data_IF_179212957239
#
_entry.id   IF_179212957239
#
_cell.length_a   1.000
_cell.length_b   1.000
_cell.length_c   1.000
_cell.angle_alpha   90.00
_cell.angle_beta   90.00
_cell.angle_gamma   90.00
#
_symmetry.space_group_name_H-M   'P 1'
#
loop_
_entity.id
_entity.type
_entity.pdbx_description
1 polymer ?
#
# COMPACT_ATOMS: atom_id res chain seq x y z
N UNK A 1 8.33 -13.27 18.94
CA UNK A 1 9.72 -12.77 17.81
C UNK A 1 8.19 -13.16 16.54
N UNK A 2 9.19 -12.07 15.38
CA UNK A 2 8.80 -11.95 14.10
C UNK A 2 9.74 -13.06 13.76
N UNK A 3 8.44 -14.27 12.88
CA UNK A 3 9.60 -15.12 11.99
C UNK A 3 9.93 -14.32 10.82
N UNK A 4 11.65 -14.64 10.17
CA UNK A 4 11.95 -14.09 9.37
C UNK A 4 12.95 -15.26 8.34
N UNK A 5 12.97 -15.09 7.10
CA UNK A 5 13.75 -15.32 6.31
C UNK A 5 14.89 -14.62 6.07
N UNK A 6 15.99 -15.68 5.64
CA UNK A 6 17.31 -15.47 5.16
C UNK A 6 17.43 -14.89 3.02
N UNK A 7 17.88 -14.30 3.32
CA UNK A 7 18.22 -13.80 1.14
C UNK A 7 19.70 -13.52 1.31
N UNK A 8 20.39 -13.75 0.16
CA UNK A 8 21.89 -13.17 0.40
C UNK A 8 22.65 -12.08 1.30
N UNK A 9 22.68 -13.02 2.52
CA UNK A 9 23.28 -12.48 4.01
C UNK A 9 22.20 -11.28 4.43
N UNK A 10 20.79 -11.29 4.25
CA UNK A 10 19.91 -10.39 4.74
C UNK A 10 18.78 -11.40 5.44
N UNK A 11 18.70 -10.66 6.36
CA UNK A 11 17.01 -11.34 7.21
C UNK A 11 15.83 -10.24 6.70
N UNK A 12 15.13 -11.06 6.86
CA UNK A 12 13.60 -10.13 6.56
C UNK A 12 12.20 -10.95 7.06
N UNK A 13 11.40 -10.38 7.52
CA UNK A 13 10.13 -10.76 7.81
C UNK A 13 9.23 -11.44 7.12
N UNK A 14 9.23 -12.77 7.53
CA UNK A 14 8.45 -13.73 6.88
C UNK A 14 7.05 -13.59 6.56
N UNK A 15 6.28 -12.70 7.18
CA UNK A 15 5.13 -11.99 6.93
C UNK A 15 5.19 -11.54 5.56
N UNK A 16 5.99 -10.73 5.03
CA UNK A 16 6.13 -9.75 3.80
C UNK A 16 6.11 -10.48 3.01
N UNK A 17 6.51 -11.61 2.91
CA UNK A 17 6.70 -12.60 1.48
C UNK A 17 5.68 -13.96 1.72
N UNK A 18 4.79 -13.56 3.01
CA UNK A 18 3.68 -14.32 2.83
C UNK A 18 1.85 -13.53 2.68
N UNK A 19 1.96 -11.67 2.42
CA UNK A 19 1.30 -11.11 1.79
C UNK A 19 1.00 -10.87 3.04
N UNK A 20 0.66 -10.62 4.56
CA UNK A 20 0.12 -10.84 5.71
C UNK A 20 1.03 -9.28 6.18
N UNK A 21 1.75 -8.08 5.48
CA UNK A 21 2.75 -7.26 5.77
C UNK A 21 1.18 -6.04 6.69
N UNK A 22 0.34 -5.68 6.29
CA UNK A 22 -0.51 -4.62 6.40
C UNK A 22 -0.55 -4.58 7.91
N UNK A 23 -0.46 -6.16 8.46
CA UNK A 23 -0.55 -5.92 10.16
C UNK A 23 0.40 -4.44 10.55
N UNK A 24 1.65 -4.21 10.26
CA UNK A 24 2.23 -3.54 10.67
C UNK A 24 1.87 -1.78 10.38
N UNK A 25 1.36 -1.98 9.39
CA UNK A 25 0.62 -0.18 8.77
C UNK A 25 -0.62 -0.32 9.74
N UNK A 26 -1.29 -1.28 9.90
CA UNK A 26 -3.21 -0.89 10.09
C UNK A 26 -2.78 -0.18 11.86
N UNK A 27 -2.09 0.08 12.86
CA UNK A 27 -2.01 0.45 14.36
C UNK A 27 -2.12 1.97 13.38
N UNK A 28 -1.04 2.80 12.50
CA UNK A 28 -1.08 3.96 11.98
C UNK A 28 -2.21 4.24 11.60
N UNK A 29 -2.33 3.45 10.26
CA UNK A 29 -3.56 3.61 9.46
C UNK A 29 -5.16 3.70 10.18
N UNK A 30 -5.24 3.35 11.25
CA UNK A 30 -6.47 3.80 12.15
C UNK A 30 -6.50 5.09 12.50
N UNK A 31 -5.47 5.59 12.88
CA UNK A 31 -5.74 7.22 13.37
C UNK A 31 -5.93 7.93 11.95
N UNK A 32 -6.31 7.71 10.97
CA UNK A 32 -6.41 8.69 10.07
C UNK A 32 -7.46 8.17 8.73
N UNK A 33 -7.49 6.94 8.54
CA UNK A 33 -8.51 5.99 7.42
C UNK A 33 -9.89 5.80 8.76
N UNK A 34 -10.91 6.76 8.73
CA UNK A 34 -11.73 7.20 8.94
C UNK A 34 -12.65 7.19 7.74
N UNK A 35 -14.05 6.61 8.28
CA UNK A 35 -15.16 6.56 7.13
C UNK A 35 -15.71 5.71 6.41
N UNK A 36 -15.91 6.02 5.46
CA UNK A 36 -16.14 4.65 4.22
C UNK A 36 -14.66 4.63 3.47
N UNK A 37 -14.12 3.66 3.45
CA UNK A 37 -12.88 3.10 2.62
C UNK A 37 -12.94 1.65 2.38
N UNK A 38 -11.91 1.54 1.09
CA UNK A 38 -11.71 0.41 0.50
C UNK A 38 -9.96 -0.10 1.07
N UNK A 39 -9.46 -1.69 1.15
CA UNK A 39 -8.42 -1.90 1.25
C UNK A 39 -8.48 -1.87 -0.21
N UNK A 40 -7.09 -2.33 -0.70
CA UNK A 40 -7.00 -2.71 -1.96
C UNK A 40 -5.39 -3.46 -2.00
N UNK A 41 -5.91 -4.85 -2.51
CA UNK A 41 -4.75 -5.58 -2.74
C UNK A 41 -4.84 -6.25 -1.36
N UNK A 42 -5.97 -6.54 -0.55
CA UNK A 42 -5.53 -7.19 0.78
C UNK A 42 -5.33 -8.72 0.59
N UNK A 43 -5.74 -9.62 -0.16
CA UNK A 43 -5.53 -10.65 -0.63
C UNK A 43 -6.54 -11.57 0.30
N UNK A 44 -7.06 -11.49 1.55
CA UNK A 44 -8.21 -12.16 1.86
C UNK A 44 -8.61 -11.31 3.28
N UNK A 45 -10.34 -12.04 3.47
CA UNK A 45 -10.83 -10.99 4.02
C UNK A 45 -10.00 -10.60 5.65
N UNK A 46 -9.71 -11.90 5.78
CA UNK A 46 -8.87 -11.49 7.33
C UNK A 46 -7.83 -10.69 7.58
N UNK A 47 -7.37 -9.91 6.31
CA UNK A 47 -6.58 -9.53 6.40
C UNK A 47 -6.75 -8.01 6.48
N UNK A 48 -7.56 -7.89 5.66
CA UNK A 48 -8.39 -6.22 5.22
C UNK A 48 -8.57 -5.50 5.82
N UNK A 49 -8.21 -4.45 6.13
CA UNK A 49 -8.19 -3.46 6.69
C UNK A 49 -9.94 -3.31 7.54
N UNK A 50 -9.20 -2.84 8.93
CA UNK A 50 -10.70 -2.87 9.73
C UNK A 50 -11.65 -2.05 9.25
N UNK A 51 -13.01 -2.52 8.92
CA UNK A 51 -13.99 -1.89 8.28
C UNK A 51 -13.91 -1.06 6.75
N UNK A 52 -13.27 -1.43 6.27
CA UNK A 52 -12.74 -1.00 5.02
C UNK A 52 -13.56 -2.22 3.70
N UNK A 53 -14.24 -1.86 2.69
CA UNK A 53 -14.73 -2.74 1.44
C UNK A 53 -13.34 -3.24 1.03
N UNK A 54 -13.20 -4.77 1.14
CA UNK A 54 -11.80 -5.57 0.00
C UNK A 54 -12.51 -5.37 -1.34
N UNK A 55 -11.14 -5.07 -2.00
CA UNK A 55 -10.77 -5.08 -3.19
C UNK A 55 -9.87 -5.91 -3.67
N UNK A 56 -10.03 -6.74 -4.15
CA UNK A 56 -8.79 -7.83 -4.14
C UNK A 56 -9.45 -9.27 -5.24
N UNK A 57 -8.97 -9.50 -6.23
CA UNK A 57 -9.28 -10.72 -7.66
C UNK A 57 -9.77 -12.13 -6.49
N UNK A 58 -8.92 -12.12 -5.71
CA UNK A 58 -8.90 -13.87 -4.62
C UNK A 58 -10.09 -13.49 -4.14
N UNK A 59 -10.50 -12.47 -3.79
CA UNK A 59 -11.72 -12.16 -2.66
C UNK A 59 -13.29 -12.01 -3.27
N UNK A 60 -13.22 -10.92 -4.55
CA UNK A 60 -14.13 -10.93 -5.19
C UNK A 60 -14.13 -10.52 -7.27
N UNK A 61 -15.36 -10.31 -7.49
CA UNK A 61 -14.53 -9.48 -8.85
C UNK A 61 -14.22 -8.29 -9.27
N UNK A 62 -13.30 -7.18 -8.29
CA UNK A 62 -13.03 -6.50 -8.30
C UNK A 62 -11.61 -6.45 -8.25
N UNK A 63 -10.47 -5.41 -8.74
CA UNK A 63 -9.35 -5.38 -8.72
C UNK A 63 -8.82 -4.00 -8.67
N UNK A 64 -7.66 -3.46 -8.47
CA UNK A 64 -7.16 -2.12 -8.48
C UNK A 64 -7.42 -1.36 -9.41
N UNK A 65 -7.85 -1.15 -10.59
CA UNK A 65 -8.39 -0.74 -11.58
C UNK A 65 -9.79 -0.42 -11.84
N UNK A 66 -10.59 -1.46 -11.27
CA UNK A 66 -11.79 -1.67 -11.49
C UNK A 66 -12.58 -2.61 -10.25
N UNK A 67 -13.41 -1.33 -9.49
CA UNK A 67 -13.88 -1.09 -8.72
C UNK A 67 -15.15 -0.03 -7.73
N UNK A 68 -16.34 -0.29 -7.66
CA UNK A 68 -17.35 0.45 -7.52
C UNK A 68 -17.72 1.50 -6.82
N UNK A 69 -16.81 1.79 -6.20
CA UNK A 69 -16.71 2.70 -4.75
C UNK A 69 -16.96 4.21 -5.29
N UNK A 70 -17.01 4.97 -5.31
CA UNK A 70 -16.86 6.08 -5.25
C UNK A 70 -17.25 7.31 -4.03
N UNK A 71 -16.35 8.44 -3.64
CA UNK A 71 -16.89 9.52 -2.77
C UNK A 71 -15.89 8.92 -1.43
N UNK A 72 -14.83 8.31 -1.58
CA UNK A 72 -14.28 7.35 -0.34
C UNK A 72 -13.69 7.87 0.22
N UNK A 73 -14.05 8.33 1.51
CA UNK A 73 -13.26 8.80 2.74
C UNK A 73 -11.26 8.39 2.67
N UNK A 74 -11.04 7.15 2.43
CA UNK A 74 -10.16 6.67 1.91
C UNK A 74 -10.13 5.46 1.48
N UNK A 75 -8.76 5.82 0.51
CA UNK A 75 -8.33 4.10 0.28
C UNK A 75 -6.64 3.78 0.88
N UNK A 76 -6.84 2.49 1.71
CA UNK A 76 -5.69 2.05 2.46
C UNK A 76 -5.38 1.15 1.15
N UNK A 77 -3.79 0.97 0.73
CA UNK A 77 -3.37 -0.26 0.53
C UNK A 77 -2.04 -0.49 1.36
N UNK A 78 -1.71 -1.90 1.10
CA UNK A 78 -0.55 -2.66 1.54
C UNK A 78 0.25 -3.71 1.26
N UNK A 79 1.28 -3.59 0.04
CA UNK A 79 2.02 -4.59 -0.71
C UNK A 79 1.00 -4.63 -2.06
N UNK A 80 0.80 -3.76 -2.47
CA UNK A 80 -0.07 -3.97 -3.26
C UNK A 80 0.79 -3.32 -4.89
N UNK A 81 0.44 -2.20 -4.79
CA UNK A 81 1.27 -1.35 -6.06
C UNK A 81 2.39 -1.68 -6.38
N UNK A 82 3.26 -2.36 -5.63
CA UNK A 82 4.17 -2.76 -6.47
C UNK A 82 4.53 -3.86 -7.37
N UNK A 83 3.54 -4.50 -7.10
CA UNK A 83 2.73 -5.49 -8.05
C UNK A 83 2.15 -5.50 -9.71
N UNK A 84 1.80 -4.01 -9.37
CA UNK A 84 0.92 -3.37 -10.59
C UNK A 84 1.95 -2.71 -11.84
N UNK A 85 1.14 -3.05 -13.13
CA UNK A 85 2.84 -2.63 -13.75
C UNK A 85 2.50 -0.99 -14.15
N UNK A 86 1.21 -0.02 -14.25
CA UNK A 86 1.18 0.93 -14.50
C UNK A 86 1.06 1.47 -13.05
N UNK A 87 1.48 1.86 -12.51
CA UNK A 87 1.39 2.27 -11.19
C UNK A 87 1.40 3.81 -10.51
N UNK A 88 1.06 4.60 -12.03
CA UNK A 88 1.14 6.05 -11.96
C UNK A 88 -0.43 5.83 -12.54
N UNK A 89 -0.91 5.06 -13.43
CA UNK A 89 -2.58 5.82 -13.53
C UNK A 89 -2.73 4.62 -12.77
N UNK A 90 -2.81 3.74 -11.69
CA UNK A 90 -3.54 3.10 -10.66
C UNK A 90 -4.01 3.74 -9.59
N UNK A 91 -2.59 4.59 -9.33
CA UNK A 91 -2.67 6.15 -8.32
C UNK A 91 -3.68 7.21 -9.00
N UNK A 92 -3.87 7.62 -9.79
CA UNK A 92 -4.54 8.58 -10.83
C UNK A 92 -6.16 7.87 -10.27
N UNK A 93 -6.01 6.67 -10.81
CA UNK A 93 -7.71 5.82 -10.77
C UNK A 93 -8.18 5.91 -9.27
N UNK A 94 -7.42 5.49 -8.14
CA UNK A 94 -7.45 5.78 -6.85
C UNK A 94 -7.59 7.57 -6.58
N UNK A 95 -6.67 7.71 -6.89
CA UNK A 95 -7.40 9.46 -6.65
C UNK A 95 -8.62 9.73 -7.18
N UNK A 96 -9.05 9.43 -8.16
CA UNK A 96 -10.46 9.80 -8.54
C UNK A 96 -11.47 9.19 -7.53
N UNK A 97 -11.09 8.25 -7.23
CA UNK A 97 -12.54 7.53 -6.43
C UNK A 97 -12.19 7.96 -5.12
N UNK A 98 -11.06 9.28 -4.75
CA UNK A 98 -11.27 9.50 -3.00
C UNK A 98 -11.95 10.81 -3.09
N UNK A 99 -12.98 11.43 -2.17
CA UNK A 99 -13.33 12.35 -2.09
C UNK A 99 -12.24 13.95 -1.72
N UNK A 100 -12.77 15.46 -2.28
CA UNK A 100 -12.04 16.15 -1.69
C UNK A 100 -11.97 15.72 0.00
N UNK A 101 -10.86 15.85 0.91
CA UNK A 101 -10.61 16.04 2.04
C UNK A 101 -10.01 14.13 2.20
N UNK A 102 -9.88 13.33 1.55
CA UNK A 102 -10.56 11.95 1.87
C UNK A 102 -8.87 11.49 1.96
N UNK A 103 -8.24 9.92 2.40
CA UNK A 103 -7.28 10.11 2.83
C UNK A 103 -6.55 8.76 1.78
N UNK A 104 -5.45 8.97 0.89
CA UNK A 104 -4.44 7.97 0.39
C UNK A 104 -3.69 7.33 1.46
N UNK A 105 -3.33 6.34 1.88
CA UNK A 105 -3.09 5.45 2.32
C UNK A 105 -2.10 4.11 2.24
N UNK A 106 -0.44 4.53 1.74
CA UNK A 106 0.15 3.31 1.56
C UNK A 106 1.38 3.01 2.20
N UNK A 107 1.52 1.28 2.24
CA UNK A 107 2.54 0.42 2.91
C UNK A 107 3.31 -0.11 2.26
N UNK A 108 4.45 0.26 1.72
CA UNK A 108 4.82 -0.37 0.48
C UNK A 108 6.67 -0.74 1.22
N UNK A 109 7.27 -2.21 0.23
CA UNK A 109 8.25 -2.32 0.50
C UNK A 109 9.39 -1.00 -0.08
N UNK A 110 10.48 -1.28 0.91
CA UNK A 110 11.48 -0.46 0.28
C UNK A 110 12.34 -0.88 -0.61
N UNK A 111 13.39 0.05 -1.37
CA UNK A 111 14.56 -0.87 -2.02
C UNK A 111 15.23 -1.19 -1.78
N UNK A 112 15.78 -1.16 0.05
CA UNK A 112 16.88 -1.58 0.21
C UNK A 112 16.48 -3.07 0.39
N UNK A 113 15.33 -3.69 0.61
CA UNK A 113 14.65 -5.16 0.79
C UNK A 113 14.96 -5.88 -0.64
N UNK A 114 16.60 -6.46 -0.61
CA UNK A 114 16.86 -6.85 -1.97
C UNK A 114 16.18 -7.89 -2.01
N UNK A 115 15.43 -8.95 -1.12
CA UNK A 115 14.29 -10.15 -1.82
C UNK A 115 13.52 -9.95 -2.92
N UNK A 116 12.72 -8.70 -2.75
CA UNK A 116 11.58 -8.37 -3.28
C UNK A 116 12.13 -7.44 -4.64
N UNK A 117 12.91 -7.68 -4.80
CA UNK A 117 13.63 -6.50 -6.02
C UNK A 117 13.00 -7.50 -7.48
N UNK A 118 13.07 -6.77 -8.26
CA UNK A 118 12.30 -7.19 -9.76
C UNK A 118 13.06 -8.38 -9.74
N UNK A 119 14.74 -8.19 -9.97
CA UNK A 119 15.55 -9.41 -10.42
C UNK A 119 15.81 -10.38 -9.99
N UNK A 120 15.52 -10.20 -8.54
CA UNK A 120 15.21 -11.21 -7.31
C UNK A 120 14.07 -11.87 -7.57
N UNK A 121 13.28 -11.54 -7.38
CA UNK A 121 11.73 -11.68 -7.66
C UNK A 121 10.70 -11.27 -8.29
N UNK A 122 10.22 -11.54 -9.73
CA UNK A 122 9.30 -10.95 -10.59
C UNK A 122 8.01 -10.71 -10.12
N UNK A 123 7.85 -11.16 -8.92
CA UNK A 123 6.59 -10.56 -8.62
C UNK A 123 6.25 -9.10 -8.36
N UNK A 124 7.26 -9.29 -8.17
CA UNK A 124 7.38 -7.09 -7.90
C UNK A 124 7.99 -6.65 -9.39
N UNK A 125 6.99 -5.60 -9.70
CA UNK A 125 7.42 -5.11 -11.41
C UNK A 125 8.16 -3.19 -10.86
N UNK A 126 7.53 -3.28 -9.73
CA UNK A 126 8.26 -1.74 -9.42
C UNK A 126 9.36 -2.07 -8.41
N UNK A 127 10.10 -0.75 -7.90
CA UNK A 127 10.36 -0.72 -6.33
C UNK A 127 10.15 0.50 -6.34
N UNK A 128 10.04 1.09 -5.05
CA UNK A 128 9.69 2.25 -4.28
C UNK A 128 10.51 2.69 -3.00
N UNK A 129 10.89 3.93 -2.87
CA UNK A 129 11.49 5.03 -1.50
C UNK A 129 10.72 5.87 -1.02
N UNK A 130 10.12 6.34 0.10
CA UNK A 130 9.13 7.22 0.49
C UNK A 130 9.30 8.59 0.02
N UNK A 131 10.40 8.74 -0.82
CA UNK A 131 10.62 9.89 -1.38
C UNK A 131 9.75 9.69 -2.95
N UNK A 132 10.16 9.06 -3.53
CA UNK A 132 9.32 8.74 -4.69
C UNK A 132 7.94 8.83 -4.69
N UNK A 133 7.05 8.53 -3.77
CA UNK A 133 5.45 8.30 -3.84
C UNK A 133 5.11 9.23 -3.07
N UNK A 134 6.11 10.36 -2.08
CA UNK A 134 6.09 11.94 -1.41
C UNK A 134 6.23 12.69 -2.74
N UNK A 135 6.81 12.08 -3.52
CA UNK A 135 6.72 13.57 -4.51
C UNK A 135 6.21 13.08 -5.68
N UNK A 136 5.42 11.90 -5.70
CA UNK A 136 3.96 12.10 -6.87
C UNK A 136 2.92 12.46 -5.93
N UNK A 137 2.68 12.27 -4.23
CA UNK A 137 1.69 13.00 -4.12
C UNK A 137 1.32 14.56 -4.10
N UNK A 138 2.56 15.08 -3.87
CA UNK A 138 3.20 16.28 -3.83
C UNK A 138 2.93 17.24 -5.53
N UNK A 139 2.96 16.43 -5.97
CA UNK A 139 2.62 16.55 -7.65
C UNK A 139 1.35 16.70 -7.95
N UNK A 140 0.37 15.75 -7.75
CA UNK A 140 -0.95 15.32 -8.15
C UNK A 140 -1.88 15.57 -7.14
N UNK A 141 -2.28 16.66 -6.31
CA UNK A 141 -3.37 17.34 -5.79
C UNK A 141 -3.50 16.64 -4.44
N UNK A 142 -2.43 16.59 -3.61
CA UNK A 142 -2.13 15.99 -1.91
C UNK A 142 -1.83 17.02 -1.30
N UNK A 143 -2.22 17.12 -0.09
CA UNK A 143 -1.91 18.25 1.00
C UNK A 143 -1.70 17.13 2.50
N UNK A 144 -0.89 17.66 3.21
CA UNK A 144 -0.80 17.39 4.76
C UNK A 144 0.08 15.59 4.05
N UNK A 145 0.68 16.25 3.41
CA UNK A 145 1.65 14.45 3.03
C UNK A 145 2.59 14.59 4.06
N UNK A 146 2.52 13.06 4.52
CA UNK A 146 3.50 12.55 5.53
C UNK A 146 3.97 11.20 4.86
N UNK A 147 5.30 11.11 5.45
CA UNK A 147 5.95 9.66 5.01
C UNK A 147 6.77 9.11 5.93
N UNK A 148 7.03 8.16 6.82
CA UNK A 148 7.67 6.94 7.50
C UNK A 148 9.37 7.33 7.11
N UNK A 149 10.16 6.89 7.76
CA UNK A 149 11.23 6.25 7.59
C UNK A 149 11.29 4.74 7.36
N UNK A 150 12.05 4.00 6.76
CA UNK A 150 12.00 2.75 6.19
C UNK A 150 11.89 2.41 8.02
N UNK A 151 10.71 0.96 8.23
CA UNK A 151 10.77 0.03 9.56
C UNK A 151 11.88 -0.87 9.46
N UNK A 152 11.04 -1.43 10.94
CA UNK A 152 12.28 -2.96 10.92
C UNK A 152 11.89 -4.10 9.70
N UNK A 153 10.46 -3.65 9.22
CA UNK A 153 9.72 -4.81 8.02
C UNK A 153 10.93 -4.41 6.90
N UNK A 154 11.50 -3.44 6.09
CA UNK A 154 11.96 -2.91 5.49
C UNK A 154 10.76 -2.24 4.60
N UNK A 155 9.96 -1.71 5.00
CA UNK A 155 9.00 -0.75 4.22
C UNK A 155 8.54 0.53 5.07
N UNK A 156 8.08 1.22 4.10
CA UNK A 156 7.37 2.88 4.64
C UNK A 156 6.02 3.05 4.76
N UNK A 157 5.78 3.91 5.23
CA UNK A 157 4.09 4.60 5.13
C UNK A 157 4.47 5.72 4.43
N UNK A 158 3.64 6.11 3.16
CA UNK A 158 3.28 7.27 2.90
C UNK A 158 1.65 7.69 2.93
N UNK A 159 1.11 8.83 3.88
CA UNK A 159 -0.02 9.22 3.20
C UNK A 159 0.04 10.79 3.10
N UNK A 160 -1.61 11.00 2.18
CA UNK A 160 -1.71 12.31 1.66
C UNK A 160 -3.30 12.83 1.86
N UNK A 161 -3.58 13.84 2.29
CA UNK A 161 -5.18 13.88 1.95
C UNK A 161 -5.29 14.45 0.67
N UNK A 162 -6.26 14.38 -0.09
CA UNK A 162 -6.49 14.62 -1.33
C UNK A 162 -7.44 16.48 -1.25
N UNK A 163 -6.86 17.10 -2.08
CA UNK A 163 -6.71 18.75 -2.16
C UNK A 163 -8.70 18.77 -2.68
#
# INVERSE_FOLDING_TARGET
>A
MIETINFKNNTYPKLQAEGNASQFAIPFAKHVCKGTGVDVGCNRNEWTFPGAYPVDPVINEYDALNFPYDELDYIFSSHCLEHLYDWVNVLDYWTSKIKSGGTLFLYLPDYSQKYWRPWNNRKHLNIFTPEIIFDYMDDNGYKNIFKSGVDLNNAFMVMGEKI
#
